data_IF_368812522705
#
_entry.id   IF_368812522705
#
_cell.length_a   1.000
_cell.length_b   1.000
_cell.length_c   1.000
_cell.angle_alpha   90.00
_cell.angle_beta   90.00
_cell.angle_gamma   90.00
#
_symmetry.space_group_name_H-M   'P 1'
#
loop_
_entity.id
_entity.type
_entity.pdbx_description
1 polymer ?
#
# COMPACT_ATOMS: atom_id res chain seq x y z
N UNK A 1 25.43 -24.44 -12.27
CA UNK A 1 24.17 -23.79 -11.93
C UNK A 1 24.96 -22.72 -10.70
N UNK A 2 24.60 -21.25 -10.62
CA UNK A 2 25.05 -20.32 -9.78
C UNK A 2 23.45 -20.14 -9.03
N UNK A 3 23.43 -19.28 -7.63
CA UNK A 3 22.87 -19.09 -6.55
C UNK A 3 21.57 -18.63 -7.29
N UNK A 4 20.50 -18.42 -6.91
CA UNK A 4 19.67 -17.64 -7.02
C UNK A 4 19.11 -16.54 -6.86
N UNK A 5 19.00 -15.25 -7.50
CA UNK A 5 18.92 -14.33 -7.23
C UNK A 5 18.12 -13.84 -6.10
N UNK A 6 18.22 -12.46 -5.49
CA UNK A 6 17.50 -12.53 -4.20
C UNK A 6 16.53 -11.19 -4.40
N UNK A 7 15.53 -12.02 -5.73
CA UNK A 7 14.55 -10.65 -6.11
C UNK A 7 13.78 -9.73 -5.06
N UNK A 8 13.58 -10.44 -3.90
CA UNK A 8 12.78 -10.08 -2.89
C UNK A 8 13.51 -8.91 -1.89
N UNK A 9 14.97 -9.56 -1.69
CA UNK A 9 15.57 -7.93 -1.66
C UNK A 9 15.97 -6.75 -2.41
N UNK A 10 16.22 -6.81 -3.50
CA UNK A 10 15.77 -6.29 -4.63
C UNK A 10 14.47 -5.26 -4.62
N UNK A 11 13.88 -5.97 -4.48
CA UNK A 11 12.43 -5.16 -4.72
C UNK A 11 12.44 -4.01 -3.19
N UNK A 12 12.16 -4.99 -2.20
CA UNK A 12 12.65 -3.82 -0.54
C UNK A 12 13.82 -2.83 -1.19
N UNK A 13 14.74 -2.97 -1.40
CA UNK A 13 15.48 -2.02 -1.59
C UNK A 13 14.95 -0.93 -1.92
N UNK A 14 14.68 -1.29 -3.78
CA UNK A 14 14.13 -0.52 -4.36
C UNK A 14 13.02 0.73 -3.78
N UNK A 15 11.82 -0.31 -3.17
CA UNK A 15 10.87 0.45 -2.53
C UNK A 15 10.90 1.30 -1.36
N UNK A 16 12.31 1.20 -0.53
CA UNK A 16 12.88 1.52 0.54
C UNK A 16 13.67 3.18 0.52
N UNK A 17 14.27 2.72 -0.86
CA UNK A 17 14.83 3.93 -2.07
C UNK A 17 14.04 5.18 -1.91
N UNK A 18 13.27 4.37 -3.01
CA UNK A 18 12.12 5.80 -3.60
C UNK A 18 11.14 6.10 -2.11
N UNK A 19 10.92 5.63 -1.42
CA UNK A 19 10.46 6.18 0.15
C UNK A 19 11.17 7.19 0.45
N UNK A 20 12.08 6.70 0.83
CA UNK A 20 13.23 7.70 1.31
C UNK A 20 13.75 8.98 0.54
N UNK A 21 13.62 9.33 -1.07
CA UNK A 21 13.65 9.72 -1.70
C UNK A 21 12.64 10.90 -2.50
N UNK A 22 11.40 10.56 -1.72
CA UNK A 22 9.68 11.57 -2.37
C UNK A 22 9.34 11.01 -3.55
N UNK A 23 10.10 9.69 -3.86
CA UNK A 23 9.25 10.11 -5.61
C UNK A 23 7.40 9.96 -5.92
N UNK A 24 7.21 10.64 -6.20
CA UNK A 24 5.65 10.78 -6.57
C UNK A 24 5.19 9.73 -7.48
N UNK A 25 4.69 8.82 -7.05
CA UNK A 25 3.50 8.01 -7.92
C UNK A 25 1.98 8.14 -7.26
N UNK A 26 1.78 9.22 -7.60
CA UNK A 26 0.66 9.74 -7.13
C UNK A 26 -0.57 10.43 -7.99
N UNK A 27 0.19 10.29 -9.71
CA UNK A 27 -0.49 11.17 -10.78
C UNK A 27 -2.20 10.04 -11.08
N UNK A 28 -2.78 10.57 -11.05
CA UNK A 28 -4.30 10.33 -11.27
C UNK A 28 -4.86 10.93 -12.73
N UNK A 29 -6.06 10.10 -13.03
CA UNK A 29 -6.74 10.23 -14.56
C UNK A 29 -7.66 11.48 -13.88
N UNK A 30 -8.12 12.00 -15.28
CA UNK A 30 -9.62 13.12 -14.11
C UNK A 30 -10.65 12.57 -13.58
N UNK A 31 -11.30 13.26 -12.45
CA UNK A 31 -12.22 12.73 -11.95
C UNK A 31 -13.41 12.28 -12.66
N UNK A 32 -13.94 11.72 -11.94
CA UNK A 32 -15.34 10.82 -12.78
C UNK A 32 -16.64 11.47 -12.41
N UNK A 33 -16.23 11.76 -10.45
CA UNK A 33 -17.27 11.94 -9.77
C UNK A 33 -18.29 10.91 -9.85
N UNK A 34 -17.88 9.68 -9.72
CA UNK A 34 -18.39 8.26 -9.02
C UNK A 34 -18.20 7.99 -7.92
N UNK A 35 -18.41 7.84 -6.86
CA UNK A 35 -18.03 7.35 -5.44
C UNK A 35 -17.61 5.97 -5.07
N UNK A 36 -17.10 5.40 -4.65
CA UNK A 36 -16.66 3.94 -4.61
C UNK A 36 -16.58 3.74 -2.92
N UNK A 37 -16.84 2.86 -2.10
CA UNK A 37 -16.70 2.55 -0.54
C UNK A 37 -16.07 1.50 -0.61
N UNK A 38 -14.58 1.24 -0.03
CA UNK A 38 -14.31 0.12 0.30
C UNK A 38 -14.05 -0.39 1.99
N UNK A 39 -15.07 -1.54 2.14
CA UNK A 39 -14.37 -2.39 3.73
C UNK A 39 -13.32 -3.25 3.79
N UNK A 40 -12.87 -2.53 4.99
CA UNK A 40 -11.55 -2.74 5.26
C UNK A 40 -10.31 -2.47 4.63
N UNK A 41 -9.25 -2.22 5.68
CA UNK A 41 -8.30 -1.24 5.16
C UNK A 41 -6.90 -2.45 5.15
N UNK A 42 -7.05 -3.61 4.62
CA UNK A 42 -6.30 -4.60 4.63
C UNK A 42 -5.47 -4.24 3.18
N UNK A 43 -4.60 -5.19 2.68
CA UNK A 43 -3.98 -4.80 1.26
C UNK A 43 -4.53 -5.17 0.19
N UNK A 44 -5.57 -5.80 0.33
CA UNK A 44 -6.41 -5.65 -0.85
C UNK A 44 -6.91 -4.83 -1.01
N UNK A 45 -7.94 -3.79 0.83
CA UNK A 45 -8.48 -2.91 0.17
C UNK A 45 -7.84 -1.62 -0.06
N UNK A 46 -6.63 -1.71 0.42
CA UNK A 46 -6.01 -0.55 -0.13
C UNK A 46 -5.14 -0.71 -1.60
N UNK A 47 -4.80 -1.68 -2.28
CA UNK A 47 -4.71 -1.85 -3.28
C UNK A 47 -5.88 -1.64 -4.08
N UNK A 48 -7.52 -2.18 -3.84
CA UNK A 48 -8.24 -1.61 -4.47
C UNK A 48 -8.24 -0.17 -4.78
N UNK A 49 -8.36 0.57 -3.25
CA UNK A 49 -8.78 1.74 -3.03
C UNK A 49 -7.71 2.80 -4.25
N UNK A 50 -6.16 2.68 -4.21
CA UNK A 50 -5.51 3.37 -4.77
C UNK A 50 -5.17 2.81 -6.04
N UNK A 51 -5.63 2.03 -6.98
CA UNK A 51 -5.52 1.63 -8.31
C UNK A 51 -7.32 2.43 -9.13
N UNK A 52 -8.04 2.75 -7.94
CA UNK A 52 -9.44 3.03 -8.50
C UNK A 52 -9.15 4.76 -8.35
N UNK A 53 -8.70 5.36 -6.80
CA UNK A 53 -8.03 6.88 -6.95
C UNK A 53 -7.42 7.27 -7.86
N UNK A 54 -6.18 6.20 -8.69
CA UNK A 54 -5.41 6.37 -9.89
C UNK A 54 -6.60 6.76 -11.04
N UNK A 55 -7.36 6.09 -10.92
CA UNK A 55 -8.34 5.90 -11.90
C UNK A 55 -9.43 6.87 -11.66
N UNK A 56 -9.56 8.17 -11.13
CA UNK A 56 -10.13 9.21 -11.27
C UNK A 56 -11.81 9.10 -10.35
N UNK A 57 -11.45 7.65 -9.62
CA UNK A 57 -12.88 7.44 -8.84
C UNK A 57 -12.62 8.01 -7.46
N UNK A 58 -14.00 8.85 -6.52
CA UNK A 58 -13.63 9.17 -5.22
C UNK A 58 -13.94 7.53 -4.29
N UNK A 59 -12.94 7.40 -3.82
CA UNK A 59 -12.81 6.37 -2.54
C UNK A 59 -13.29 6.75 -1.34
N UNK A 60 -13.56 6.06 -0.51
CA UNK A 60 -13.68 5.97 0.52
C UNK A 60 -13.33 4.66 1.53
N UNK A 61 -12.55 4.28 2.09
CA UNK A 61 -12.43 3.10 2.91
C UNK A 61 -12.73 2.95 4.23
N UNK A 62 -14.21 2.08 4.88
CA UNK A 62 -14.05 2.09 5.99
C UNK A 62 -13.43 0.59 6.70
N UNK A 63 -13.16 1.13 7.98
CA UNK A 63 -12.49 0.25 8.87
C UNK A 63 -13.06 0.15 10.18
N UNK A 64 -12.91 -1.24 10.31
CA UNK A 64 -13.72 -1.69 12.05
C UNK A 64 -12.59 -1.11 13.28
N UNK A 65 -11.17 -1.00 12.50
CA UNK A 65 -10.46 -1.17 14.18
C UNK A 65 -10.00 0.52 14.01
N UNK A 66 -9.16 0.57 14.81
CA UNK A 66 -8.42 2.32 15.31
C UNK A 66 -7.50 2.37 14.45
N UNK A 67 -6.67 1.80 13.53
CA UNK A 67 -5.55 1.90 12.65
C UNK A 67 -5.79 1.15 11.35
N UNK A 68 -5.56 1.64 10.11
CA UNK A 68 -5.71 1.28 9.00
C UNK A 68 -4.31 -0.24 8.37
N UNK A 69 -4.50 -1.02 7.82
CA UNK A 69 -3.63 -1.75 7.41
C UNK A 69 -3.97 -3.54 7.94
N UNK A 70 -4.58 -3.34 8.39
CA UNK A 70 -5.48 -4.89 8.78
C UNK A 70 -4.36 -5.99 9.48
N UNK A 71 -3.57 -7.15 8.83
CA UNK A 71 -2.93 -8.14 9.28
C UNK A 71 -1.57 -7.28 9.11
N UNK A 72 -1.08 -6.49 7.99
CA UNK A 72 0.14 -5.85 7.90
C UNK A 72 0.21 -4.87 9.30
N UNK A 73 -0.69 -4.49 10.05
CA UNK A 73 -0.57 -3.44 11.54
C UNK A 73 -0.53 -4.72 12.40
N UNK A 74 -1.51 -6.04 12.66
CA UNK A 74 -2.42 -6.38 13.66
C UNK A 74 -1.76 -7.61 13.67
N UNK A 75 -1.01 -8.32 12.69
CA UNK A 75 -0.65 -9.43 12.16
C UNK A 75 0.46 -9.94 12.42
N UNK A 76 1.60 -8.93 11.73
CA UNK A 76 2.90 -9.63 11.49
C UNK A 76 3.57 -8.54 12.03
N UNK A 77 4.31 -9.65 13.11
CA UNK A 77 5.25 -8.76 13.84
C UNK A 77 6.60 -8.21 13.38
N UNK A 78 6.72 -7.05 13.99
CA UNK A 78 7.34 -6.01 14.08
C UNK A 78 8.69 -6.03 13.29
N UNK A 79 9.40 -7.21 13.88
CA UNK A 79 10.83 -7.32 13.79
C UNK A 79 10.80 -8.28 12.51
N UNK A 80 9.81 -8.78 11.46
CA UNK A 80 9.63 -9.34 9.91
C UNK A 80 9.29 -7.76 9.52
N UNK A 81 8.11 -7.15 9.98
CA UNK A 81 7.52 -6.09 9.10
C UNK A 81 7.31 -4.92 9.88
N UNK A 82 8.87 -3.79 10.15
CA UNK A 82 8.40 -2.45 10.30
C UNK A 82 7.52 -1.54 10.11
N UNK A 83 6.58 -1.63 11.15
CA UNK A 83 5.00 -0.75 10.69
C UNK A 83 5.61 0.72 10.45
N UNK A 84 6.02 1.31 10.96
CA UNK A 84 6.50 2.69 10.67
C UNK A 84 6.84 3.06 9.39
N UNK A 85 7.24 2.11 9.13
CA UNK A 85 8.44 2.36 7.79
C UNK A 85 7.15 1.91 6.54
N UNK A 86 6.26 1.13 6.91
CA UNK A 86 5.77 -0.06 5.44
C UNK A 86 4.57 -0.21 5.91
N UNK A 87 3.58 0.35 6.82
CA UNK A 87 2.37 0.25 6.86
C UNK A 87 1.77 1.79 7.12
N UNK A 88 2.81 2.73 7.73
CA UNK A 88 2.00 3.75 8.45
C UNK A 88 2.75 4.72 6.78
#
# INVERSE_FOLDING_TARGET
KGESVSIGKLERFTADWSAAHNVDLSATEPKKGIKVAVIGSGPAGLTCAGDLAKKGYEVTIFEALHKAGGVLEYGIPEFRLPKEKVVA
#
